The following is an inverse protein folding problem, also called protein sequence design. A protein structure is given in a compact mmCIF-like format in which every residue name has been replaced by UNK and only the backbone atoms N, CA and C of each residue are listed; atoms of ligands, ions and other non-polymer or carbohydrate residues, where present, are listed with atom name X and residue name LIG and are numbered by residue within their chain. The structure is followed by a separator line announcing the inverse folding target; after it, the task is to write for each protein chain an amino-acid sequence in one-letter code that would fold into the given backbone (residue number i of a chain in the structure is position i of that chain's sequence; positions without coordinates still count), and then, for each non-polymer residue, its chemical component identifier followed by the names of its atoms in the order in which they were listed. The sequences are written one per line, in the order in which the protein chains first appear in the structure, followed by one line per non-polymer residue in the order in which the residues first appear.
data_IF_394977325396
#
_entry.id   IF_394977325396
#
_cell.length_a   1.000
_cell.length_b   1.000
_cell.length_c   1.000
_cell.angle_alpha   90.00
_cell.angle_beta   90.00
_cell.angle_gamma   90.00
#
_symmetry.space_group_name_H-M   'P 1'
#
loop_
_entity.id
_entity.type
_entity.pdbx_description
1 polymer ?
#
# COMPACT_ATOMS: atom_id res chain seq x y z
N UNK A 1 27.83 -12.75 -6.24
CA UNK A 1 26.04 -12.16 -6.43
C UNK A 1 26.26 -10.69 -6.41
N UNK A 2 26.01 -10.32 -7.02
CA UNK A 2 26.05 -8.57 -7.47
C UNK A 2 24.63 -8.12 -6.89
N UNK A 3 24.87 -7.30 -5.72
CA UNK A 3 23.39 -7.16 -5.23
C UNK A 3 23.46 -5.77 -6.05
N UNK A 4 21.82 -5.60 -6.30
CA UNK A 4 21.67 -3.93 -6.96
C UNK A 4 21.19 -3.18 -5.69
N UNK A 5 22.04 -2.01 -6.26
CA UNK A 5 22.06 -1.13 -4.86
C UNK A 5 20.37 -0.67 -5.20
N UNK A 6 20.15 -0.22 -3.69
CA UNK A 6 18.81 0.39 -3.43
C UNK A 6 18.43 1.28 -4.56
N UNK A 7 19.29 2.05 -5.59
CA UNK A 7 19.09 2.93 -5.83
C UNK A 7 19.09 2.64 -7.45
N UNK A 8 18.64 2.84 -8.11
CA UNK A 8 19.09 2.67 -9.97
C UNK A 8 18.60 3.95 -10.52
N UNK A 9 20.05 4.68 -10.97
CA UNK A 9 20.15 5.88 -11.88
C UNK A 9 20.66 5.54 -12.58
N UNK A 10 20.11 6.63 -13.95
CA UNK A 10 20.48 6.42 -15.25
C UNK A 10 21.60 5.75 -15.84
N UNK A 11 22.73 5.78 -14.69
CA UNK A 11 24.52 5.72 -14.88
C UNK A 11 24.20 4.18 -14.50
N UNK A 12 23.86 3.74 -13.50
CA UNK A 12 23.50 2.67 -13.05
C UNK A 12 22.21 1.56 -14.11
N UNK A 13 21.79 2.09 -15.06
CA UNK A 13 21.30 1.51 -15.70
C UNK A 13 21.87 0.81 -17.24
N UNK A 14 22.71 2.31 -17.94
CA UNK A 14 23.68 1.80 -18.98
C UNK A 14 24.74 1.47 -18.26
N UNK A 15 25.18 0.73 -16.93
CA UNK A 15 26.86 0.25 -16.87
C UNK A 15 26.18 -1.69 -16.56
N UNK A 16 25.03 -1.56 -16.19
CA UNK A 16 24.68 -3.02 -15.82
C UNK A 16 23.41 -3.52 -16.47
N UNK A 17 22.63 -2.29 -17.31
CA UNK A 17 21.51 -3.49 -17.72
C UNK A 17 21.53 -4.77 -18.19
N UNK A 18 22.96 -4.77 -18.99
CA UNK A 18 22.89 -6.13 -19.50
C UNK A 18 23.67 -7.17 -18.75
N UNK A 19 24.00 -7.14 -17.40
CA UNK A 19 24.32 -8.13 -16.18
C UNK A 19 22.92 -8.47 -15.72
N UNK A 20 21.85 -7.36 -15.43
CA UNK A 20 20.81 -7.98 -14.86
C UNK A 20 19.70 -8.90 -16.38
N UNK A 21 20.12 -8.57 -17.66
CA UNK A 21 19.11 -9.21 -18.53
C UNK A 21 17.79 -8.30 -18.99
N UNK A 22 18.45 -7.09 -18.17
CA UNK A 22 17.04 -5.50 -18.32
C UNK A 22 16.88 -5.56 -20.53
N UNK A 23 16.16 -6.12 -21.03
CA UNK A 23 15.84 -5.34 -22.25
C UNK A 23 15.53 -3.96 -22.42
N UNK A 24 15.93 -3.32 -23.75
CA UNK A 24 15.43 -2.23 -24.38
C UNK A 24 16.20 -1.68 -24.43
N UNK A 25 15.97 -0.15 -25.28
CA UNK A 25 17.14 1.30 -25.20
C UNK A 25 16.67 1.88 -24.20
N UNK A 26 15.26 2.22 -23.46
CA UNK A 26 14.97 3.13 -22.87
C UNK A 26 14.33 4.56 -23.96
N UNK A 27 13.68 3.93 -24.78
CA UNK A 27 13.39 5.25 -26.06
C UNK A 27 11.52 4.40 -25.95
N UNK A 28 11.02 5.29 -26.21
CA UNK A 28 9.18 5.53 -26.31
C UNK A 28 8.83 4.43 -26.76
N UNK A 29 9.63 3.59 -28.18
CA UNK A 29 9.50 2.66 -29.14
C UNK A 29 9.92 1.40 -28.38
N UNK A 30 11.00 1.23 -27.69
CA UNK A 30 11.93 -0.27 -26.84
C UNK A 30 12.03 0.42 -25.25
N UNK A 31 11.04 0.41 -24.27
CA UNK A 31 11.46 0.97 -23.21
C UNK A 31 12.21 -0.21 -22.60
N UNK A 32 12.85 0.46 -21.13
CA UNK A 32 14.03 -0.44 -20.38
C UNK A 32 12.61 -1.30 -19.89
N UNK A 33 12.78 -2.53 -19.72
CA UNK A 33 11.84 -3.51 -19.13
C UNK A 33 12.75 -3.55 -17.78
N UNK A 34 12.36 -3.69 -16.47
CA UNK A 34 12.82 -4.50 -15.40
C UNK A 34 12.09 -5.22 -15.24
N UNK A 35 11.67 -6.18 -14.77
CA UNK A 35 11.30 -7.36 -14.58
C UNK A 35 11.67 -8.70 -13.39
N UNK A 36 11.34 -9.80 -13.30
CA UNK A 36 11.47 -10.41 -12.14
C UNK A 36 12.56 -10.90 -11.78
N UNK A 37 13.74 -10.01 -11.40
CA UNK A 37 15.22 -10.65 -10.56
C UNK A 37 14.83 -10.88 -9.47
N UNK A 38 15.78 -11.61 -9.03
CA UNK A 38 15.69 -12.38 -7.61
C UNK A 38 16.28 -11.18 -6.94
N UNK A 39 17.55 -10.66 -7.42
CA UNK A 39 18.47 -9.18 -6.89
C UNK A 39 18.05 -8.51 -6.87
N UNK A 40 16.69 -8.06 -7.28
CA UNK A 40 16.25 -6.44 -7.24
C UNK A 40 15.83 -6.67 -5.50
N UNK A 41 16.61 -5.32 -5.19
CA UNK A 41 16.03 -4.87 -3.55
C UNK A 41 14.57 -5.16 -3.12
N UNK A 42 14.56 -5.15 -1.97
CA UNK A 42 12.70 -4.85 -1.96
C UNK A 42 12.42 -3.26 -1.62
N UNK A 43 13.48 -2.84 -1.63
CA UNK A 43 13.36 -1.24 -1.46
C UNK A 43 13.75 -0.33 -2.29
N UNK A 44 13.53 -0.15 -3.33
CA UNK A 44 13.96 0.38 -4.99
C UNK A 44 13.53 1.87 -5.23
N UNK A 45 14.80 2.68 -5.49
CA UNK A 45 14.87 4.01 -5.91
C UNK A 45 15.28 4.41 -7.19
N UNK A 46 14.36 5.08 -7.79
CA UNK A 46 14.72 5.08 -9.11
C UNK A 46 14.65 6.92 -9.83
N UNK A 47 15.84 7.01 -10.14
CA UNK A 47 16.42 8.35 -10.61
C UNK A 47 16.65 8.18 -12.00
N UNK A 48 16.02 8.44 -13.31
CA UNK A 48 16.55 7.42 -14.59
C UNK A 48 15.52 9.09 -15.24
N UNK A 49 15.16 10.44 -15.17
CA UNK A 49 14.71 11.26 -15.27
C UNK A 49 13.85 11.28 -16.64
N UNK A 50 14.61 11.13 -18.27
CA UNK A 50 14.05 11.23 -19.59
C UNK A 50 13.93 9.76 -20.17
N UNK A 51 13.78 8.22 -18.91
CA UNK A 51 14.01 7.34 -19.96
C UNK A 51 12.65 6.93 -19.78
N UNK A 52 12.48 5.70 -20.72
CA UNK A 52 11.09 5.46 -21.09
C UNK A 52 11.38 3.97 -20.41
N UNK A 53 11.03 3.58 -19.67
CA UNK A 53 11.08 2.46 -18.28
C UNK A 53 9.65 1.78 -18.14
N UNK A 54 9.30 0.52 -18.14
CA UNK A 54 8.26 -0.06 -17.53
C UNK A 54 8.85 -1.51 -16.76
N UNK A 55 8.26 -1.37 -15.89
CA UNK A 55 8.46 -1.95 -14.49
C UNK A 55 7.19 -2.97 -14.25
N UNK A 56 7.73 -4.47 -14.54
CA UNK A 56 6.30 -5.33 -14.72
C UNK A 56 6.85 -6.79 -14.07
N UNK A 57 5.75 -7.50 -13.48
CA UNK A 57 6.01 -8.86 -12.90
C UNK A 57 6.93 -8.53 -11.31
N UNK A 58 6.79 -7.54 -11.10
CA UNK A 58 7.85 -7.48 -9.38
C UNK A 58 6.83 -7.49 -8.32
N UNK A 59 7.64 -7.97 -7.23
CA UNK A 59 7.02 -8.20 -5.76
C UNK A 59 7.82 -7.38 -4.66
N UNK A 60 7.81 -6.20 -4.19
CA UNK A 60 8.65 -5.85 -4.04
C UNK A 60 8.00 -4.94 -2.21
N UNK A 61 8.66 -4.18 -1.46
CA UNK A 61 7.68 -3.74 -0.55
C UNK A 61 7.43 -1.98 -1.08
N UNK A 62 8.51 -1.52 -1.14
CA UNK A 62 8.86 -0.17 -1.80
C UNK A 62 9.36 0.33 -3.34
N UNK A 63 8.35 1.01 -3.99
CA UNK A 63 9.22 1.68 -5.36
C UNK A 63 9.01 3.29 -5.12
N UNK A 64 9.99 3.84 -5.10
CA UNK A 64 10.14 5.33 -4.95
C UNK A 64 10.74 5.71 -6.57
N UNK A 65 9.77 6.63 -7.09
CA UNK A 65 10.74 7.27 -8.42
C UNK A 65 10.61 8.85 -8.05
N UNK A 66 12.05 9.33 -8.06
CA UNK A 66 12.57 10.47 -8.13
C UNK A 66 12.85 11.10 -9.11
N UNK A 67 12.06 12.14 -9.65
CA UNK A 67 12.34 13.05 -11.40
C UNK A 67 12.05 12.38 -11.99
N UNK A 68 11.78 11.28 -12.28
CA UNK A 68 11.71 10.14 -13.63
C UNK A 68 10.32 10.74 -14.07
N UNK A 69 10.64 10.53 -15.60
CA UNK A 69 9.22 10.23 -16.59
C UNK A 69 8.94 9.25 -17.30
N UNK A 70 8.15 8.75 -18.22
CA UNK A 70 7.57 8.02 -18.32
C UNK A 70 7.72 6.73 -18.34
N UNK A 71 7.27 6.40 -17.20
CA UNK A 71 7.49 4.87 -16.46
C UNK A 71 6.28 4.30 -16.63
N UNK A 72 5.95 3.10 -17.14
CA UNK A 72 4.65 2.55 -16.55
C UNK A 72 5.25 1.44 -15.46
N UNK A 73 4.20 0.66 -14.48
CA UNK A 73 4.07 0.07 -13.37
C UNK A 73 3.08 -0.65 -13.76
N UNK A 74 3.12 -1.89 -14.40
CA UNK A 74 2.11 -3.13 -14.28
C UNK A 74 2.40 -4.28 -13.77
N UNK A 75 1.26 -5.26 -13.57
CA UNK A 75 1.16 -6.47 -12.88
C UNK A 75 2.02 -6.88 -12.05
N UNK A 76 2.28 -5.75 -10.90
CA UNK A 76 3.30 -5.87 -9.81
C UNK A 76 2.41 -6.17 -8.58
N UNK A 77 3.11 -6.49 -7.42
CA UNK A 77 2.94 -6.28 -6.05
C UNK A 77 3.78 -5.50 -5.28
N UNK A 78 2.98 -4.26 -5.24
CA UNK A 78 3.62 -3.29 -4.31
C UNK A 78 3.23 -2.00 -2.91
N UNK A 79 3.77 -2.64 -1.87
CA UNK A 79 2.84 -2.47 -0.91
C UNK A 79 3.06 -0.92 -1.07
N UNK A 80 4.32 -0.29 -0.99
CA UNK A 80 4.07 1.86 -1.08
C UNK A 80 4.93 2.23 -2.50
N UNK A 81 4.38 3.10 -3.39
CA UNK A 81 4.76 3.41 -4.40
C UNK A 81 4.19 5.10 -4.19
N UNK A 82 6.10 5.73 -3.63
CA UNK A 82 5.85 7.05 -3.63
C UNK A 82 6.87 7.91 -5.24
N UNK A 83 5.68 9.10 -5.89
CA UNK A 83 6.23 9.35 -6.66
C UNK A 83 6.68 10.87 -6.00
N UNK A 84 7.68 10.96 -6.73
CA UNK A 84 8.55 12.01 -6.36
C UNK A 84 9.12 13.57 -7.36
N UNK A 85 8.36 14.20 -7.85
CA UNK A 85 8.25 15.00 -9.13
C UNK A 85 8.40 14.39 -10.36
N UNK A 86 7.49 13.49 -10.44
CA UNK A 86 7.20 12.37 -12.08
C UNK A 86 6.11 13.28 -12.63
N UNK A 87 6.73 12.55 -14.37
CA UNK A 87 5.92 13.16 -15.19
C UNK A 87 5.18 11.77 -15.85
N UNK A 88 4.14 11.95 -16.99
CA UNK A 88 3.73 10.73 -17.58
C UNK A 88 4.08 9.19 -17.03
N UNK A 89 3.06 9.23 -15.89
CA UNK A 89 3.71 8.10 -14.85
C UNK A 89 2.48 7.26 -15.31
N UNK A 90 1.89 5.93 -15.46
CA UNK A 90 1.23 4.97 -15.83
C UNK A 90 1.04 3.77 -15.06
N UNK A 91 0.60 3.83 -14.04
CA UNK A 91 0.63 2.65 -12.80
C UNK A 91 -0.76 1.42 -13.00
N UNK A 92 -0.76 0.26 -13.88
CA UNK A 92 -1.85 -0.09 -14.07
C UNK A 92 -1.89 -1.55 -13.81
N UNK A 93 -3.14 -2.41 -13.61
CA UNK A 93 -2.90 -4.02 -13.18
C UNK A 93 -2.40 -4.04 -12.07
N UNK A 94 -1.85 -3.63 -11.15
CA UNK A 94 -1.44 -3.85 -9.85
C UNK A 94 -2.23 -4.11 -8.70
N UNK A 95 -1.33 -4.93 -7.65
CA UNK A 95 -1.96 -4.79 -6.37
C UNK A 95 -0.70 -4.30 -5.72
N UNK A 96 -1.77 -2.78 -5.37
CA UNK A 96 -1.06 -2.18 -4.38
C UNK A 96 -1.69 -1.50 -3.42
N UNK A 97 -0.88 -1.36 -1.80
CA UNK A 97 -1.30 -1.22 -0.29
C UNK A 97 -1.56 0.57 -0.80
N UNK A 98 -0.59 1.18 -1.26
CA UNK A 98 -0.40 2.55 -0.91
C UNK A 98 0.20 3.14 -1.76
N UNK A 99 -0.11 4.90 -2.36
CA UNK A 99 0.21 5.29 -3.41
C UNK A 99 0.41 6.97 -2.69
N UNK A 100 1.37 7.49 -2.90
CA UNK A 100 1.87 8.48 -2.33
C UNK A 100 2.63 9.54 -3.46
N UNK A 101 2.38 10.96 -4.03
CA UNK A 101 2.29 11.55 -4.98
C UNK A 101 2.83 12.74 -4.55
N UNK A 102 3.98 13.52 -4.67
CA UNK A 102 4.29 15.07 -3.80
C UNK A 102 4.85 15.25 -5.98
N UNK A 103 3.94 16.34 -5.93
CA UNK A 103 4.10 17.11 -7.05
C UNK A 103 4.51 16.13 -8.84
N UNK A 104 3.28 15.21 -8.99
CA UNK A 104 3.43 15.04 -10.25
C UNK A 104 2.55 15.56 -11.08
N UNK A 105 2.67 15.09 -12.37
CA UNK A 105 2.15 15.89 -13.32
C UNK A 105 1.74 14.48 -14.61
N UNK A 106 -0.07 14.62 -15.29
CA UNK A 106 -0.06 13.23 -16.15
C UNK A 106 0.19 12.20 -15.50
N UNK A 107 -0.43 11.79 -14.37
CA UNK A 107 -0.36 10.70 -13.61
C UNK A 107 -1.61 9.55 -14.39
N UNK A 108 -1.15 8.63 -14.98
CA UNK A 108 -2.72 7.95 -14.73
C UNK A 108 -2.45 6.62 -14.25
N UNK A 109 -3.78 6.55 -13.48
CA UNK A 109 -3.61 4.85 -12.53
C UNK A 109 -5.02 4.33 -12.77
N UNK A 110 -4.99 3.12 -13.17
CA UNK A 110 -6.13 2.55 -13.93
C UNK A 110 -5.99 0.60 -13.34
N UNK A 111 -7.39 0.20 -12.78
CA UNK A 111 -7.39 -1.35 -13.19
C UNK A 111 -6.25 -1.45 -11.92
N UNK A 112 -5.94 -0.84 -10.81
CA UNK A 112 -5.28 -1.27 -10.13
C UNK A 112 -6.22 -2.12 -8.90
N UNK A 113 -5.98 -3.38 -7.78
CA UNK A 113 -6.11 -3.66 -6.58
C UNK A 113 -5.41 -2.54 -5.46
N UNK A 114 -6.35 -1.68 -4.88
CA UNK A 114 -5.57 -1.03 -3.65
C UNK A 114 -6.41 -1.96 -2.23
N UNK A 115 -4.87 -2.59 -1.76
CA UNK A 115 -4.84 -3.39 -0.27
C UNK A 115 -5.21 -2.27 0.93
N UNK A 116 -6.12 -1.77 1.22
CA UNK A 116 -5.89 -0.78 2.60
C UNK A 116 -5.87 -1.82 3.94
N UNK A 117 -5.34 -1.77 4.38
CA UNK A 117 -4.99 -2.32 5.72
C UNK A 117 -5.50 -0.55 6.96
N UNK A 118 -5.66 0.34 5.97
CA UNK A 118 -6.29 1.35 7.01
C UNK A 118 -7.16 1.83 8.20
N UNK A 119 -8.11 0.87 7.70
CA UNK A 119 -9.29 0.82 9.12
C UNK A 119 -8.77 0.11 10.31
N UNK A 120 -7.86 -0.63 10.56
CA UNK A 120 -7.96 -1.77 11.89
C UNK A 120 -7.21 -0.77 12.76
N UNK A 121 -6.11 0.09 13.13
CA UNK A 121 -5.46 0.68 14.24
C UNK A 121 -6.39 1.59 14.22
N UNK A 122 -7.14 2.52 13.52
CA UNK A 122 -8.44 3.49 13.93
C UNK A 122 -9.49 2.77 14.47
N UNK A 123 -9.78 1.86 14.06
CA UNK A 123 -10.85 1.05 14.49
C UNK A 123 -10.57 0.63 15.94
N UNK A 124 -9.43 -0.09 15.98
CA UNK A 124 -9.21 -0.55 17.42
C UNK A 124 -9.30 0.84 18.17
N UNK A 125 -8.14 1.97 17.78
CA UNK A 125 -8.31 3.38 18.94
C UNK A 125 -9.68 3.54 19.12
N UNK A 126 -10.53 4.14 18.07
CA UNK A 126 -11.96 4.26 18.29
C UNK A 126 -12.59 3.22 19.70
N UNK A 127 -12.70 2.02 19.63
CA UNK A 127 -12.90 0.85 20.75
C UNK A 127 -12.42 1.24 21.78
N UNK A 128 -10.94 1.29 22.05
CA UNK A 128 -10.60 1.51 23.04
C UNK A 128 -11.05 3.05 24.11
N UNK A 129 -11.17 4.16 23.03
CA UNK A 129 -11.66 5.31 23.15
C UNK A 129 -13.02 4.87 24.07
N UNK A 130 -13.43 4.72 23.27
CA UNK A 130 -15.47 4.39 23.84
C UNK A 130 -15.37 3.43 24.83
N UNK A 131 -14.61 2.82 24.88
CA UNK A 131 -14.20 1.27 26.14
C UNK A 131 -14.22 2.08 27.41
N UNK A 132 -13.11 3.39 27.10
CA UNK A 132 -12.78 4.01 28.57
C UNK A 132 -13.65 5.44 28.62
N UNK A 133 -14.14 5.60 27.72
CA UNK A 133 -15.19 6.62 27.98
C UNK A 133 -16.41 6.40 28.91
N UNK A 134 -16.63 5.06 27.96
CA UNK A 134 -18.44 4.37 28.92
C UNK A 134 -17.65 3.56 30.73
N UNK A 135 -16.62 3.03 30.60
CA UNK A 135 -15.86 2.83 32.02
C UNK A 135 -15.97 3.80 32.90
N UNK A 136 -15.32 5.03 32.51
CA UNK A 136 -15.36 6.31 33.32
C UNK A 136 -17.44 6.99 33.77
N UNK A 137 -18.14 6.70 32.38
CA UNK A 137 -19.42 6.82 33.12
C UNK A 137 -19.72 5.96 33.51
N UNK A 138 -19.55 4.51 33.85
CA UNK A 138 -20.60 4.03 34.47
C UNK A 138 -20.21 4.42 36.43
N UNK A 139 -18.85 4.64 36.33
CA UNK A 139 -18.31 4.64 37.72
C UNK A 139 -19.07 6.45 38.64
N UNK A 140 -18.60 7.34 37.23
CA UNK A 140 -19.42 8.31 37.39
C UNK A 140 -20.70 8.71 37.75
N UNK A 141 -21.44 7.74 37.37
CA UNK A 141 -23.17 7.33 37.36
C UNK A 141 -23.51 6.92 39.00
N UNK A 142 -22.56 6.29 39.96
CA UNK A 142 -22.67 5.40 40.96
C UNK A 142 -23.08 6.78 42.12
N UNK A 143 -21.90 8.04 42.58
CA UNK A 143 -22.34 8.68 43.49
C UNK A 143 -23.50 9.78 43.09
N UNK A 144 -24.12 10.04 41.89
CA UNK A 144 -25.37 10.42 41.65
C UNK A 144 -26.52 9.49 41.08
N UNK A 145 -26.49 8.31 41.79
CA UNK A 145 -28.04 7.28 41.03
C UNK A 145 -28.49 7.53 40.09
N UNK A 146 -27.23 7.59 39.18
CA UNK A 146 -27.81 7.61 37.35
C UNK A 146 -28.01 6.20 37.19
N UNK A 147 -29.43 5.77 37.06
CA UNK A 147 -29.53 4.42 36.94
C UNK A 147 -29.40 4.12 35.51
N UNK A 148 -30.26 4.65 34.77
CA UNK A 148 -30.09 4.88 32.92
C UNK A 148 -29.01 4.81 32.62
N UNK A 149 -28.09 5.67 32.52
CA UNK A 149 -26.51 6.30 32.68
C UNK A 149 -25.50 5.08 32.44
N UNK A 150 -25.71 4.32 33.77
CA UNK A 150 -25.27 3.11 34.44
C UNK A 150 -25.10 1.77 33.50
N UNK A 151 -26.76 1.60 32.93
CA UNK A 151 -27.14 0.57 31.97
C UNK A 151 -26.66 0.81 30.28
N UNK A 152 -26.36 1.80 30.42
CA UNK A 152 -26.34 2.57 28.70
C UNK A 152 -24.71 2.12 29.05
N UNK A 153 -24.20 2.67 29.75
CA UNK A 153 -22.77 2.56 30.02
C UNK A 153 -22.25 1.00 29.93
N UNK A 154 -22.90 -0.13 30.50
CA UNK A 154 -22.38 -0.95 30.45
C UNK A 154 -22.74 -2.16 29.39
N UNK A 155 -23.42 -1.80 28.68
CA UNK A 155 -24.62 -2.16 27.24
C UNK A 155 -23.29 -1.63 26.25
N UNK A 156 -22.86 -0.30 26.16
CA UNK A 156 -21.30 0.17 25.27
C UNK A 156 -20.16 -0.67 25.54
N UNK A 157 -20.00 -1.10 26.97
CA UNK A 157 -18.56 -1.56 27.10
C UNK A 157 -18.86 -3.19 26.86
N UNK A 158 -19.71 -3.81 26.97
CA UNK A 158 -19.79 -5.44 26.75
C UNK A 158 -19.82 -5.38 25.35
N UNK A 159 -20.10 -4.07 24.15
CA UNK A 159 -20.45 -4.17 22.89
C UNK A 159 -18.90 -4.12 22.72
N UNK A 160 -18.29 -2.73 22.79
CA UNK A 160 -16.82 -2.59 22.54
C UNK A 160 -15.42 -4.10 22.32
N UNK A 161 -16.09 -5.06 23.84
CA UNK A 161 -15.62 -6.07 24.26
C UNK A 161 -16.14 -7.09 23.05
N UNK A 162 -17.10 -7.44 22.45
CA UNK A 162 -17.44 -7.98 21.84
C UNK A 162 -16.81 -7.94 20.48
N UNK A 163 -16.97 -6.77 19.86
CA UNK A 163 -16.25 -6.22 19.05
C UNK A 163 -15.13 -6.60 18.73
N UNK A 164 -14.31 -6.17 20.26
CA UNK A 164 -12.64 -6.78 20.01
C UNK A 164 -12.24 -8.24 20.08
N UNK A 165 -13.51 -8.54 20.45
CA UNK A 165 -12.68 -9.94 20.45
C UNK A 165 -12.72 -10.81 19.05
N UNK A 166 -14.20 -10.21 18.38
CA UNK A 166 -14.41 -10.32 16.60
C UNK A 166 -13.02 -10.15 15.62
N UNK A 167 -12.89 -8.74 16.05
CA UNK A 167 -11.83 -8.42 15.39
C UNK A 167 -9.90 -9.09 15.91
N UNK A 168 -9.44 -9.49 17.17
CA UNK A 168 -8.90 -10.39 17.33
C UNK A 168 -9.25 -11.73 16.89
N UNK A 169 -10.57 -12.16 16.37
CA UNK A 169 -10.49 -13.55 16.01
C UNK A 169 -10.44 -13.44 14.58
N UNK A 170 -10.16 -12.47 13.47
CA UNK A 170 -10.37 -11.87 12.56
C UNK A 170 -8.52 -12.28 11.88
N UNK A 171 -7.91 -11.30 13.11
CA UNK A 171 -5.89 -11.09 12.97
C UNK A 171 -5.65 -12.43 13.60
N UNK A 172 -6.32 -13.68 13.66
CA UNK A 172 -5.45 -15.41 14.03
C UNK A 172 -5.92 -15.56 12.37
N UNK A 173 -6.86 -14.99 11.17
CA UNK A 173 -7.23 -15.62 10.23
C UNK A 173 -6.16 -15.22 9.68
N UNK A 174 -5.46 -14.13 8.88
CA UNK A 174 -4.71 -13.74 7.41
C UNK A 174 -3.22 -13.36 8.13
N UNK A 175 -2.26 -14.70 8.52
CA UNK A 175 -0.99 -14.18 8.35
C UNK A 175 -0.67 -15.55 7.05
N UNK A 176 -1.63 -15.97 6.66
CA UNK A 176 -1.02 -16.86 5.27
C UNK A 176 -2.21 -16.07 4.25
N UNK A 177 -1.35 -15.41 2.73
CA UNK A 177 -2.54 -15.72 2.05
C UNK A 177 -2.87 -16.95 2.08
N UNK A 178 -4.38 -16.67 1.68
CA UNK A 178 -5.08 -17.79 1.74
C UNK A 178 -5.45 -17.91 -0.14
N UNK A 179 -4.99 -19.15 -0.13
CA UNK A 179 -5.51 -19.52 -1.68
C UNK A 179 -6.61 -18.95 -2.37
N UNK A 180 -7.91 -18.35 -1.86
CA UNK A 180 -8.89 -17.74 -2.09
C UNK A 180 -8.75 -16.32 -2.10
N UNK A 181 -7.49 -15.74 -2.28
CA UNK A 181 -8.05 -14.28 -2.21
C UNK A 181 -7.71 -14.06 -4.50
N UNK A 182 -7.89 -14.94 -5.28
CA UNK A 182 -8.33 -15.34 -6.91
C UNK A 182 -9.73 -14.80 -6.68
N UNK A 183 -10.50 -14.75 -6.17
CA UNK A 183 -11.89 -13.89 -6.44
C UNK A 183 -12.13 -12.80 -5.03
N UNK A 184 -12.27 -11.43 -5.08
CA UNK A 184 -12.45 -10.14 -4.44
C UNK A 184 -12.14 -9.18 -5.58
N UNK A 185 -13.44 -8.99 -5.83
CA UNK A 185 -14.26 -7.47 -6.20
C UNK A 185 -13.55 -6.42 -6.72
N UNK A 186 -13.71 -6.06 -7.66
CA UNK A 186 -13.53 -4.43 -7.96
C UNK A 186 -13.93 -3.03 -7.35
N UNK A 187 -13.05 -2.87 -6.94
CA UNK A 187 -13.41 -0.91 -6.04
C UNK A 187 -13.04 -0.60 -7.47
N UNK A 188 -14.37 -0.63 -8.49
CA UNK A 188 -14.40 0.80 -9.43
C UNK A 188 -14.35 2.23 -8.77
N UNK A 189 -13.19 2.65 -8.61
CA UNK A 189 -13.14 4.49 -8.59
C UNK A 189 -14.54 4.65 -9.23
N UNK A 190 -15.69 5.45 -8.67
CA UNK A 190 -16.23 6.27 -9.45
C UNK A 190 -15.64 7.50 -9.49
N UNK A 191 -15.16 7.59 -10.74
CA UNK A 191 -15.17 8.80 -11.64
C UNK A 191 -16.10 10.13 -11.02
N UNK A 192 -15.80 11.00 -10.46
CA UNK A 192 -16.88 12.06 -10.10
C UNK A 192 -15.86 13.21 -10.81
#
# INVERSE_FOLDING_TARGET
MVSILNTIDKNFLEEHRDKFGWKGSGSEKNPIIIDKDENLPQNIVMKTDNLFIHVKDIDRATLVLEKCQNVTIEDCIITLIKLYKCRNIEIRNNLIREIQIFFGKSIKIENNRLFSYLNLRYFTAILIVSASLSALLFFLSYPFNFYILREMSFFVLISCLILFFIEMKKKHGKFFLNRNFQNNEFLELKKE
#
